data_IF_975656584570
#
_entry.id   IF_975656584570
#
_cell.length_a   1.000
_cell.length_b   1.000
_cell.length_c   1.000
_cell.angle_alpha   90.00
_cell.angle_beta   90.00
_cell.angle_gamma   90.00
#
_symmetry.space_group_name_H-M   'P 1'
#
loop_
_entity.id
_entity.type
_entity.pdbx_description
1 polymer ?
#
# COMPACT_ATOMS: atom_id res chain seq x y z
N UNK A 1 -23.65 -0.30 1.35
CA UNK A 1 -21.80 -0.18 1.27
C UNK A 1 -21.28 -1.39 2.54
N UNK A 2 -22.27 -1.58 4.17
CA UNK A 2 -22.30 -2.17 4.94
C UNK A 2 -22.67 -3.74 4.66
N UNK A 3 -23.79 -3.57 4.18
CA UNK A 3 -24.26 -5.17 3.36
C UNK A 3 -23.36 -5.93 2.37
N UNK A 4 -22.56 -5.02 1.13
CA UNK A 4 -21.76 -5.46 0.38
C UNK A 4 -20.79 -5.89 1.19
N UNK A 5 -19.90 -5.26 1.85
CA UNK A 5 -18.91 -5.69 2.60
C UNK A 5 -19.05 -7.01 3.55
N UNK A 6 -20.31 -7.41 4.07
CA UNK A 6 -20.35 -8.52 5.19
C UNK A 6 -20.96 -9.12 3.40
N UNK A 7 -21.47 -9.09 2.53
CA UNK A 7 -21.66 -10.32 1.60
C UNK A 7 -20.28 -10.84 0.92
N UNK A 8 -19.36 -9.74 0.42
CA UNK A 8 -18.06 -10.25 0.14
C UNK A 8 -17.39 -11.13 0.96
N UNK A 9 -17.25 -10.76 2.33
CA UNK A 9 -16.58 -10.88 3.28
C UNK A 9 -17.03 -12.86 3.43
N UNK A 10 -18.14 -13.08 3.50
CA UNK A 10 -18.88 -14.17 3.56
C UNK A 10 -18.63 -15.02 2.17
N UNK A 11 -18.79 -14.50 1.30
CA UNK A 11 -18.41 -15.23 -0.19
C UNK A 11 -16.74 -15.58 -0.17
N UNK A 12 -16.14 -14.81 0.51
CA UNK A 12 -14.56 -14.93 0.87
C UNK A 12 -14.40 -16.29 1.34
N UNK A 13 -15.13 -16.37 2.71
CA UNK A 13 -14.96 -17.05 3.79
C UNK A 13 -15.70 -18.41 3.18
N UNK A 14 -16.40 -18.41 2.60
CA UNK A 14 -16.99 -19.81 1.84
C UNK A 14 -16.49 -20.25 0.71
N UNK A 15 -15.71 -19.34 -0.03
CA UNK A 15 -14.62 -20.23 -1.05
C UNK A 15 -13.01 -20.31 -0.86
N UNK A 16 -12.55 -20.19 0.83
CA UNK A 16 -11.40 -20.31 1.14
C UNK A 16 -11.64 -20.78 2.68
N UNK A 17 -10.60 -21.57 3.31
CA UNK A 17 -10.14 -22.42 4.40
C UNK A 17 -9.52 -21.61 5.32
N UNK A 18 -8.55 -20.90 4.48
CA UNK A 18 -7.22 -19.41 5.23
C UNK A 18 -8.16 -18.57 5.52
N UNK A 19 -7.38 -17.91 7.35
CA UNK A 19 -8.17 -17.67 8.37
C UNK A 19 -6.81 -16.24 8.58
N UNK A 20 -5.93 -15.58 7.86
CA UNK A 20 -5.05 -15.20 8.08
C UNK A 20 -5.10 -13.74 8.52
N UNK A 21 -4.02 -13.44 9.29
CA UNK A 21 -4.17 -12.04 10.45
C UNK A 21 -3.77 -11.08 9.57
N UNK A 22 -2.72 -11.21 8.54
CA UNK A 22 -1.69 -10.12 8.45
C UNK A 22 -2.41 -10.42 6.22
N UNK A 23 -2.56 -9.07 5.80
CA UNK A 23 -2.79 -8.72 4.39
C UNK A 23 -1.84 -8.32 3.74
N UNK A 24 -1.07 -8.23 3.09
CA UNK A 24 -0.41 -7.67 1.92
C UNK A 24 -1.04 -6.84 0.25
N UNK A 25 -0.74 -5.27 0.48
CA UNK A 25 -1.47 -4.94 -0.94
C UNK A 25 0.33 -4.45 -1.88
N UNK A 26 0.36 -5.57 -2.77
CA UNK A 26 1.42 -4.94 -3.57
C UNK A 26 1.09 -4.43 -4.71
N UNK A 27 1.44 -3.11 -4.59
CA UNK A 27 1.48 -2.04 -5.94
C UNK A 27 2.29 -2.38 -6.83
N UNK A 28 2.29 -1.15 -7.92
CA UNK A 28 3.35 -1.30 -8.95
C UNK A 28 4.25 -1.48 -9.22
N UNK A 29 4.81 -2.96 -10.05
CA UNK A 29 6.24 -3.67 -9.94
C UNK A 29 6.46 -4.04 -8.61
N UNK A 30 5.59 -5.08 -7.96
CA UNK A 30 6.07 -5.63 -6.78
C UNK A 30 5.14 -7.10 -6.85
N UNK A 31 5.04 -7.88 -8.09
CA UNK A 31 4.69 -9.20 -8.54
C UNK A 31 6.31 -10.44 -7.77
N UNK A 32 7.20 -9.88 -7.71
CA UNK A 32 7.81 -10.41 -7.13
C UNK A 32 7.83 -11.15 -5.55
N UNK A 33 7.10 -10.31 -4.44
CA UNK A 33 6.49 -11.04 -3.36
C UNK A 33 5.54 -11.70 -3.76
N UNK A 34 4.54 -11.59 -4.60
CA UNK A 34 3.34 -12.29 -4.77
C UNK A 34 4.25 -13.83 -5.86
N UNK A 35 4.92 -14.26 -6.35
CA UNK A 35 5.73 -15.46 -6.56
C UNK A 35 6.47 -15.96 -5.46
N UNK A 36 7.00 -15.18 -4.15
CA UNK A 36 7.16 -16.05 -3.00
C UNK A 36 6.38 -16.48 -2.73
N UNK A 37 5.08 -16.26 -2.42
CA UNK A 37 3.64 -16.91 -1.80
C UNK A 37 3.15 -18.15 -2.22
N UNK A 38 3.48 -19.23 -1.63
CA UNK A 38 2.98 -20.79 -1.62
C UNK A 38 1.09 -20.53 -1.97
N UNK A 39 0.60 -20.04 -3.05
CA UNK A 39 -1.04 -20.06 -3.08
C UNK A 39 -1.48 -20.80 -2.76
N UNK A 40 -2.69 -21.10 -2.01
CA UNK A 40 -3.52 -21.89 -1.76
C UNK A 40 -4.95 -21.83 -2.10
N UNK A 41 -5.35 -20.60 -2.25
CA UNK A 41 -6.57 -20.06 -3.21
C UNK A 41 -6.07 -18.76 -3.94
N UNK A 42 -6.70 -18.14 -5.30
CA UNK A 42 -6.76 -16.96 -5.98
C UNK A 42 -7.96 -17.17 -6.42
N UNK A 43 -8.53 -15.91 -6.10
CA UNK A 43 -9.28 -15.19 -6.80
C UNK A 43 -9.70 -13.95 -8.04
N UNK A 44 -9.77 -13.57 -8.94
CA UNK A 44 -9.62 -12.53 -9.83
C UNK A 44 -11.01 -11.51 -9.55
N UNK A 45 -10.49 -10.50 -9.25
CA UNK A 45 -11.02 -9.39 -8.65
C UNK A 45 -12.97 -9.42 -9.32
N UNK A 46 -12.67 -9.48 -10.34
CA UNK A 46 -14.30 -9.51 -11.07
C UNK A 46 -15.25 -10.71 -10.89
N UNK A 47 -14.60 -11.62 -9.96
CA UNK A 47 -14.78 -13.30 -9.56
C UNK A 47 -15.61 -12.75 -8.19
N UNK A 48 -15.39 -11.83 -7.87
CA UNK A 48 -15.48 -11.55 -5.83
C UNK A 48 -16.61 -10.72 -6.55
N UNK A 49 -18.04 -10.61 -5.40
CA UNK A 49 -19.19 -9.91 -5.04
C UNK A 49 -18.80 -8.13 -4.84
N UNK A 50 -19.59 -7.30 -5.43
CA UNK A 50 -18.99 -6.27 -4.67
C UNK A 50 -17.32 -5.55 -5.41
N UNK A 51 -16.33 -6.05 -5.30
CA UNK A 51 -14.63 -6.31 -5.54
C UNK A 51 -15.22 -5.04 -6.62
N UNK A 52 -14.21 -4.31 -6.84
CA UNK A 52 -13.60 -3.22 -7.89
C UNK A 52 -12.62 -4.20 -8.49
N UNK A 53 -12.26 -3.44 -9.99
CA UNK A 53 -11.57 -4.44 -11.10
C UNK A 53 -10.32 -3.30 -11.40
N UNK A 54 -9.40 -3.61 -10.90
CA UNK A 54 -8.30 -2.71 -11.23
C UNK A 54 -7.75 -2.81 -13.20
N UNK A 55 -8.13 -1.16 -13.49
CA UNK A 55 -7.39 -1.29 -15.04
C UNK A 55 -6.22 -0.77 -15.25
N UNK A 56 -5.05 -0.71 -14.18
CA UNK A 56 -3.59 -0.28 -14.54
C UNK A 56 -2.83 -1.55 -15.00
N UNK A 57 -2.25 -1.40 -16.01
CA UNK A 57 -1.38 -2.03 -16.70
C UNK A 57 0.19 -2.84 -15.47
N UNK A 58 0.27 -3.93 -15.63
CA UNK A 58 0.75 -4.80 -14.81
C UNK A 58 0.43 -4.74 -13.40
N UNK A 59 -0.84 -4.51 -13.37
CA UNK A 59 -2.12 -5.29 -12.22
C UNK A 59 -2.59 -6.37 -12.56
N UNK A 60 -1.91 -7.72 -11.91
CA UNK A 60 -3.06 -9.22 -12.14
C UNK A 60 -4.57 -8.93 -11.90
N UNK A 61 -4.59 -8.12 -10.63
CA UNK A 61 -6.18 -8.11 -10.19
C UNK A 61 -6.91 -9.31 -9.56
N UNK A 62 -6.23 -9.88 -8.89
CA UNK A 62 -6.09 -11.39 -8.07
C UNK A 62 -6.48 -10.75 -6.30
N UNK A 63 -6.99 -11.31 -5.68
CA UNK A 63 -7.10 -12.22 -4.55
C UNK A 63 -6.38 -12.83 -3.90
N UNK A 64 -5.23 -12.95 -3.50
CA UNK A 64 -4.63 -14.46 -3.31
C UNK A 64 -4.56 -14.69 -1.61
N UNK A 65 -5.01 -15.87 -0.99
CA UNK A 65 -4.44 -16.71 0.27
C UNK A 65 -3.53 -17.37 0.15
N UNK A 66 -2.80 -17.30 0.91
CA UNK A 66 -1.48 -18.38 0.64
C UNK A 66 -0.60 -17.91 1.63
N UNK A 67 0.98 -18.78 2.00
CA UNK A 67 1.78 -18.80 2.68
C UNK A 67 2.76 -17.96 2.83
N UNK A 68 3.37 -17.27 3.07
CA UNK A 68 4.56 -16.62 3.10
C UNK A 68 5.44 -16.63 4.37
N UNK A 69 6.99 -17.75 3.77
CA UNK A 69 7.46 -18.74 4.97
C UNK A 69 6.40 -19.31 5.72
N UNK A 70 6.48 -19.36 6.90
CA UNK A 70 5.21 -20.52 7.81
C UNK A 70 4.04 -19.48 8.10
N UNK A 71 3.77 -18.41 7.82
CA UNK A 71 2.89 -17.36 8.13
C UNK A 71 1.88 -17.82 7.10
N UNK A 72 0.55 -17.84 7.45
CA UNK A 72 -0.59 -17.40 6.49
C UNK A 72 -0.98 -15.71 6.25
N UNK A 73 -1.47 -15.73 4.99
CA UNK A 73 -1.10 -14.03 4.20
C UNK A 73 -2.36 -14.17 3.36
N UNK A 74 -2.75 -12.94 3.70
CA UNK A 74 -4.20 -12.39 2.81
C UNK A 74 -2.86 -11.77 1.77
N UNK A 75 -2.96 -11.89 0.21
CA UNK A 75 -2.44 -10.48 -0.89
C UNK A 75 -2.90 -10.20 -1.55
N UNK A 76 -3.24 -8.76 -2.12
CA UNK A 76 -3.88 -8.24 -3.28
C UNK A 76 -2.74 -7.93 -4.04
N UNK A 77 -2.87 -8.58 -5.19
CA UNK A 77 -2.08 -8.01 -6.29
C UNK A 77 -2.54 -7.31 -7.49
N UNK A 78 -2.11 -6.03 -7.05
CA UNK A 78 -2.75 -5.00 -7.79
C UNK A 78 -3.57 -4.11 -6.75
N UNK A 79 -3.90 -2.96 -7.02
CA UNK A 79 -4.75 -1.61 -6.05
C UNK A 79 -6.11 -1.21 -6.64
N UNK A 80 -6.42 -0.39 -6.31
CA UNK A 80 -7.53 0.89 -6.67
C UNK A 80 -6.71 2.14 -6.41
N UNK A 81 -7.06 3.28 -7.56
CA UNK A 81 -6.96 4.08 -7.53
C UNK A 81 -7.52 5.51 -7.69
N UNK A 82 -7.75 6.44 -7.35
CA UNK A 82 -9.47 7.08 -7.26
C UNK A 82 -8.66 8.03 -9.07
N UNK A 83 -7.74 8.08 -9.74
CA UNK A 83 -7.03 8.20 -11.15
C UNK A 83 -8.49 7.00 -11.88
N UNK A 84 -8.72 6.13 -11.42
CA UNK A 84 -9.35 5.25 -12.57
C UNK A 84 -10.69 5.31 -12.45
N UNK A 85 -11.34 6.25 -11.60
CA UNK A 85 -12.40 6.77 -11.74
C UNK A 85 -13.35 6.32 -10.85
N UNK A 86 -13.02 5.81 -9.76
CA UNK A 86 -13.28 5.15 -8.50
C UNK A 86 -13.36 6.59 -7.01
N UNK A 87 -14.25 6.18 -6.99
CA UNK A 87 -14.49 7.30 -5.25
C UNK A 87 -14.05 6.38 -3.99
N UNK A 88 -13.87 7.43 -3.28
CA UNK A 88 -12.69 6.92 -1.79
C UNK A 88 -13.20 5.46 -1.27
N UNK A 89 -14.84 5.05 -1.07
CA UNK A 89 -15.14 4.26 -1.15
C UNK A 89 -15.03 3.20 -1.12
N UNK A 90 -14.94 2.93 -2.94
CA UNK A 90 -14.60 2.01 -3.80
C UNK A 90 -13.19 2.01 -4.05
N UNK A 91 -12.04 2.44 -3.56
CA UNK A 91 -10.71 2.15 -3.40
C UNK A 91 -10.24 1.56 -2.23
N UNK A 92 -11.23 1.97 -1.18
CA UNK A 92 -10.85 1.66 0.22
C UNK A 92 -11.87 0.16 0.25
N UNK A 93 -12.77 0.09 -0.33
CA UNK A 93 -13.40 -1.16 -0.16
C UNK A 93 -12.70 -2.65 0.22
N UNK A 94 -11.53 -2.53 -0.53
CA UNK A 94 -11.11 -4.13 0.15
C UNK A 94 -10.84 -3.97 1.60
N UNK A 95 -10.08 -2.59 2.18
CA UNK A 95 -9.53 -2.46 3.74
C UNK A 95 -10.91 -2.99 4.81
N UNK A 96 -12.04 -2.37 4.46
CA UNK A 96 -13.37 -2.68 4.90
C UNK A 96 -13.68 -4.26 4.94
N UNK A 97 -13.31 -5.08 3.87
CA UNK A 97 -13.61 -6.53 3.27
C UNK A 97 -12.23 -7.13 4.26
N UNK A 98 -11.07 -6.99 4.82
CA UNK A 98 -9.98 -7.62 5.18
C UNK A 98 -10.55 -7.30 6.62
N UNK A 99 -11.11 -6.12 7.17
CA UNK A 99 -11.66 -5.60 8.65
C UNK A 99 -12.71 -7.16 9.14
N UNK A 100 -13.37 -7.16 8.28
CA UNK A 100 -14.59 -8.43 8.31
C UNK A 100 -14.01 -10.05 8.45
N UNK A 101 -13.08 -10.14 7.50
CA UNK A 101 -12.23 -11.29 7.83
C UNK A 101 -11.38 -11.09 8.51
N UNK A 102 -11.17 -10.56 9.53
CA UNK A 102 -9.98 -10.85 10.62
C UNK A 102 -8.93 -10.26 10.69
N UNK A 103 -8.97 -9.46 9.63
CA UNK A 103 -7.19 -8.94 9.19
C UNK A 103 -6.82 -8.24 10.45
N UNK A 104 -5.83 -8.08 10.93
CA UNK A 104 -5.41 -6.78 11.99
C UNK A 104 -3.77 -6.61 11.75
N UNK A 105 -3.13 -7.05 10.89
CA UNK A 105 -1.75 -5.92 10.28
C UNK A 105 -2.01 -5.83 8.71
N UNK A 106 -1.73 -5.06 8.15
CA UNK A 106 -1.63 -4.60 6.90
C UNK A 106 -0.72 -3.81 6.20
N UNK A 107 0.48 -4.88 5.14
CA UNK A 107 1.29 -4.09 4.42
C UNK A 107 1.02 -3.52 3.37
N UNK A 108 1.57 -2.18 3.13
CA UNK A 108 1.18 -1.59 1.82
C UNK A 108 2.74 -1.72 1.10
N UNK A 109 2.49 -1.59 -0.39
CA UNK A 109 3.46 -0.98 -0.88
C UNK A 109 3.72 -0.25 -1.92
N UNK A 110 4.12 0.40 -2.79
CA UNK A 110 4.02 2.02 -3.84
C UNK A 110 5.42 2.15 -4.57
N UNK A 111 5.61 2.43 -5.40
CA UNK A 111 6.26 3.37 -6.12
C UNK A 111 6.36 4.76 -6.28
N UNK A 112 7.04 5.41 -5.95
CA UNK A 112 6.77 7.16 -5.86
C UNK A 112 7.93 8.22 -6.15
N UNK A 113 7.78 9.58 -6.68
CA UNK A 113 8.69 10.48 -6.92
C UNK A 113 9.39 11.02 -5.30
N UNK A 114 10.53 10.87 -5.49
CA UNK A 114 11.37 11.01 -4.51
C UNK A 114 11.45 12.33 -4.61
N UNK A 115 10.96 13.88 -3.30
CA UNK A 115 11.06 15.30 -3.54
C UNK A 115 12.35 15.44 -2.21
N UNK A 116 12.99 14.31 -1.50
CA UNK A 116 13.83 14.67 -0.51
C UNK A 116 15.33 15.07 -1.68
N UNK A 117 15.82 16.16 -1.53
CA UNK A 117 17.06 15.94 -1.96
C UNK A 117 18.12 14.88 -1.74
N UNK A 118 17.64 14.28 -0.69
CA UNK A 118 18.60 13.57 -0.05
C UNK A 118 18.81 12.14 -0.61
N UNK A 119 17.43 11.52 -1.10
CA UNK A 119 16.74 10.26 -1.74
C UNK A 119 17.06 10.23 -3.03
N UNK A 120 17.82 8.62 -3.25
CA UNK A 120 18.06 8.04 -4.75
C UNK A 120 17.02 7.22 -5.20
N UNK A 121 17.23 7.23 -7.16
CA UNK A 121 16.16 6.31 -7.58
C UNK A 121 17.05 4.75 -6.79
N UNK A 122 15.69 4.01 -6.34
CA UNK A 122 16.03 2.31 -5.89
C UNK A 122 16.18 2.27 -4.20
N UNK A 123 15.93 3.63 -3.51
CA UNK A 123 16.07 3.86 -2.86
C UNK A 123 14.72 2.76 -1.82
N UNK A 124 14.41 2.27 -0.94
CA UNK A 124 13.41 1.74 -0.05
C UNK A 124 13.41 2.75 1.40
N UNK A 125 12.14 3.62 1.20
CA UNK A 125 11.73 4.66 2.09
C UNK A 125 10.29 3.66 3.47
N UNK A 126 10.88 3.64 4.59
CA UNK A 126 9.89 3.19 4.75
C UNK A 126 8.71 4.51 5.65
N UNK A 127 7.85 4.25 4.96
CA UNK A 127 6.59 5.34 5.34
C UNK A 127 6.61 5.69 6.96
N UNK A 128 6.78 6.44 7.72
CA UNK A 128 6.75 7.07 8.89
C UNK A 128 5.50 7.56 8.92
N UNK A 129 4.92 8.64 7.95
CA UNK A 129 4.22 9.87 8.37
C UNK A 129 2.94 9.99 7.01
N UNK A 130 1.78 10.55 6.51
CA UNK A 130 1.61 10.78 5.24
C UNK A 130 0.83 12.20 5.38
N UNK A 131 0.72 13.11 4.24
CA UNK A 131 0.07 14.10 4.04
C UNK A 131 -1.15 13.53 2.96
N UNK A 132 -2.36 13.40 3.19
CA UNK A 132 -3.36 13.25 1.93
C UNK A 132 -4.15 14.63 1.58
N UNK A 133 -3.56 14.77 0.28
CA UNK A 133 -3.43 15.59 -0.86
C UNK A 133 -4.55 15.64 -2.33
N UNK A 134 -5.13 14.26 -1.89
CA UNK A 134 -6.71 13.96 -2.45
C UNK A 134 -7.63 14.42 -2.58
N UNK A 135 -8.49 14.67 -3.27
CA UNK A 135 -9.77 15.87 -3.52
C UNK A 135 -10.66 15.16 -2.45
N UNK A 136 -10.55 13.71 -2.30
CA UNK A 136 -11.81 13.35 -1.35
C UNK A 136 -11.35 12.40 -0.28
N UNK A 137 -11.88 12.39 0.93
CA UNK A 137 -11.36 11.61 2.26
C UNK A 137 -12.06 10.32 2.14
N UNK A 138 -11.89 9.05 2.53
CA UNK A 138 -12.36 7.62 2.99
C UNK A 138 -13.36 7.74 3.59
N UNK A 139 -13.15 9.06 4.90
CA UNK A 139 -14.02 8.31 5.92
C UNK A 139 -15.04 9.82 6.05
N UNK A 140 -15.17 10.19 4.82
CA UNK A 140 -16.35 11.36 4.39
C UNK A 140 -17.89 10.64 3.95
N UNK A 141 -18.49 11.47 5.22
CA UNK A 141 -20.21 11.20 4.99
C UNK A 141 -20.65 10.39 6.50
N UNK A 142 -21.34 9.37 6.73
CA UNK A 142 -21.71 8.69 7.90
C UNK A 142 -20.71 7.92 8.13
N UNK A 143 -20.05 7.83 9.54
CA UNK A 143 -19.62 7.13 10.33
C UNK A 143 -19.80 5.79 10.40
N UNK A 144 -18.69 4.76 9.53
CA UNK A 144 -18.89 3.25 9.73
C UNK A 144 -18.61 2.80 10.87
N UNK A 145 -19.50 1.75 11.47
CA UNK A 145 -19.38 1.36 12.96
C UNK A 145 -18.13 0.30 13.10
N UNK A 146 -17.62 0.18 12.10
CA UNK A 146 -16.03 -0.68 12.58
C UNK A 146 -14.69 0.44 13.25
N UNK A 147 -15.31 1.78 13.65
CA UNK A 147 -14.72 2.90 14.03
C UNK A 147 -15.03 4.18 14.68
N UNK A 148 -14.36 4.92 15.26
CA UNK A 148 -14.58 6.12 15.60
C UNK A 148 -14.74 6.93 15.00
N UNK A 149 -15.64 7.95 14.73
CA UNK A 149 -16.09 9.79 13.92
C UNK A 149 -14.68 10.11 14.13
N UNK A 150 -13.91 10.14 14.59
CA UNK A 150 -12.90 11.06 14.54
C UNK A 150 -11.59 10.33 15.06
N UNK A 151 -10.87 9.38 13.98
CA UNK A 151 -10.20 8.68 14.80
C UNK A 151 -8.87 9.83 14.34
N UNK A 152 -7.53 8.95 15.75
CA UNK A 152 -6.70 9.81 15.95
C UNK A 152 -5.47 9.37 14.89
N UNK A 153 -4.85 10.07 14.11
CA UNK A 153 -3.91 9.89 12.70
C UNK A 153 -2.44 9.38 13.32
N UNK A 154 -1.94 9.77 15.18
CA UNK A 154 -0.66 10.23 15.45
C UNK A 154 0.23 8.66 15.16
N UNK A 155 -0.38 7.75 15.39
CA UNK A 155 0.21 6.82 14.87
C UNK A 155 0.06 5.82 13.94
N UNK A 156 -0.37 6.55 13.00
CA UNK A 156 -0.85 5.97 11.47
C UNK A 156 -0.05 4.64 10.66
N UNK A 157 1.34 4.94 11.36
CA UNK A 157 2.34 3.49 10.86
C UNK A 157 2.61 3.22 11.96
N UNK A 158 2.48 1.77 11.94
CA UNK A 158 3.19 1.08 13.39
C UNK A 158 4.25 1.30 13.94
N UNK A 159 4.32 1.85 15.13
CA UNK A 159 5.94 2.07 15.21
C UNK A 159 7.24 1.07 15.54
N UNK A 160 6.49 -0.24 16.00
CA UNK A 160 6.76 -1.36 16.35
C UNK A 160 7.21 -2.39 14.75
N UNK A 161 6.41 -2.11 13.98
CA UNK A 161 6.61 -2.80 12.67
C UNK A 161 8.22 -1.98 12.04
N UNK A 162 7.71 -0.83 12.49
CA UNK A 162 9.04 0.65 11.84
C UNK A 162 10.27 0.19 12.64
N UNK A 163 10.27 -0.07 14.02
CA UNK A 163 11.69 -0.64 14.71
C UNK A 163 12.07 -2.12 14.00
N UNK A 164 10.75 -2.96 13.94
CA UNK A 164 11.30 -4.28 13.09
C UNK A 164 11.79 -4.34 11.83
N UNK A 165 11.82 -3.30 10.72
CA UNK A 165 11.80 -3.66 9.69
C UNK A 165 13.34 -2.40 9.49
N UNK A 166 13.49 -1.70 10.41
CA UNK A 166 14.98 -0.92 10.83
C UNK A 166 16.22 -1.78 10.78
N UNK A 167 15.70 -3.06 12.16
CA UNK A 167 16.14 -4.13 12.85
C UNK A 167 16.87 -5.32 11.63
N UNK A 168 15.88 -5.40 10.71
CA UNK A 168 15.56 -6.30 9.17
C UNK A 168 16.66 -5.76 8.16
N UNK A 169 16.10 -4.60 7.86
CA UNK A 169 17.34 -3.61 6.67
C UNK A 169 18.63 -3.90 7.56
N UNK A 170 18.97 -3.41 8.82
CA UNK A 170 20.42 -3.60 9.52
C UNK A 170 21.08 -4.74 9.41
N UNK A 171 19.99 -6.35 9.67
CA UNK A 171 20.45 -7.63 9.31
C UNK A 171 21.34 -7.95 8.56
N UNK A 172 20.07 -7.43 7.00
CA UNK A 172 20.54 -7.75 5.81
C UNK A 172 21.17 -7.04 5.17
N UNK A 173 21.90 -6.03 5.48
CA UNK A 173 22.28 -4.81 4.94
C UNK A 173 21.89 -4.11 3.59
N UNK A 174 20.66 -4.02 3.71
CA UNK A 174 19.75 -3.20 3.23
C UNK A 174 19.39 -1.56 2.98
N UNK A 175 19.73 -0.92 2.57
CA UNK A 175 19.80 0.78 2.39
C UNK A 175 18.49 0.81 2.67
N UNK A 176 17.61 1.47 3.73
CA UNK A 176 16.74 2.06 4.06
C UNK A 176 16.83 3.94 4.09
N UNK A 177 15.73 4.27 3.34
CA UNK A 177 15.56 6.13 4.16
C UNK A 177 14.16 5.79 4.52
N UNK A 178 13.92 7.19 5.62
CA UNK A 178 12.53 7.47 5.95
C UNK A 178 12.00 8.10 5.85
N UNK A 179 10.78 9.14 5.33
CA UNK A 179 10.16 10.08 5.17
C UNK A 179 9.02 10.24 5.31
N UNK A 180 8.19 11.23 5.00
CA UNK A 180 6.80 11.44 4.65
C UNK A 180 5.86 11.23 3.31
N UNK A 181 4.76 10.43 3.28
CA UNK A 181 4.78 9.93 2.26
C UNK A 181 3.56 11.23 1.80
N UNK A 182 2.91 11.58 0.51
CA UNK A 182 2.50 12.55 -0.03
C UNK A 182 1.40 11.73 -0.89
N UNK A 183 0.17 11.48 -0.96
CA UNK A 183 -0.59 11.50 -1.79
C UNK A 183 -1.24 12.51 -2.27
N UNK A 184 -1.31 12.15 -3.91
CA UNK A 184 -2.29 13.24 -5.10
C UNK A 184 -2.84 12.34 -5.81
N UNK A 185 -3.72 13.15 -6.81
CA UNK A 185 -4.56 12.39 -7.02
C UNK A 185 -4.43 11.36 -8.48
N UNK A 186 -3.50 11.70 -9.29
CA UNK A 186 -2.87 11.78 -10.50
C UNK A 186 -4.04 11.79 -12.00
N UNK A 187 -3.67 11.55 -12.80
CA UNK A 187 -3.09 10.71 -13.37
C UNK A 187 -1.68 10.81 -13.80
N UNK A 188 -1.74 12.63 -14.07
CA UNK A 188 -0.30 13.11 -14.57
C UNK A 188 0.63 12.81 -13.24
N UNK A 189 2.04 12.78 -13.98
CA UNK A 189 2.89 13.17 -12.75
C UNK A 189 3.04 14.56 -12.57
N UNK A 190 4.40 14.97 -11.81
CA UNK A 190 3.94 16.45 -11.18
C UNK A 190 4.92 17.18 -12.24
N UNK A 191 4.56 18.46 -12.25
CA UNK A 191 4.95 19.91 -12.90
C UNK A 191 6.57 20.11 -11.33
N UNK A 192 7.77 20.31 -12.01
CA UNK A 192 8.67 20.76 -11.40
C UNK A 192 8.01 21.80 -10.01
N UNK A 193 7.06 22.65 -10.57
CA UNK A 193 6.36 23.61 -9.10
C UNK A 193 5.78 22.61 -8.21
N UNK A 194 5.08 21.66 -8.30
CA UNK A 194 3.99 20.84 -7.32
C UNK A 194 5.36 19.95 -6.64
N UNK A 195 6.03 19.53 -7.69
CA UNK A 195 7.00 18.80 -6.42
C UNK A 195 8.15 19.91 -5.32
N UNK A 196 8.40 21.17 -5.64
CA UNK A 196 8.73 22.14 -5.31
C UNK A 196 7.43 22.40 -4.04
N UNK A 197 6.29 22.18 -4.34
CA UNK A 197 5.12 22.51 -3.19
C UNK A 197 5.23 21.90 -2.70
N UNK A 198 4.95 20.19 -2.69
CA UNK A 198 5.53 19.28 -2.02
C UNK A 198 6.06 19.17 -0.87
N UNK A 199 6.90 18.82 -1.45
CA UNK A 199 8.59 19.52 -0.43
C UNK A 199 8.67 20.99 0.29
N UNK A 200 8.08 21.57 0.21
CA UNK A 200 7.64 22.81 1.06
C UNK A 200 6.51 22.42 1.73
N UNK A 201 5.60 21.64 1.85
CA UNK A 201 4.30 20.82 2.59
C UNK A 201 5.03 20.09 3.41
N UNK A 202 6.56 19.57 3.59
CA UNK A 202 7.25 18.47 4.40
C UNK A 202 7.46 16.79 3.76
N UNK A 203 6.72 17.12 2.49
CA UNK A 203 7.01 15.36 1.88
C UNK A 203 8.11 15.12 1.50
N UNK A 204 8.62 14.10 1.50
CA UNK A 204 9.37 13.73 1.08
C UNK A 204 9.21 12.57 -0.02
N UNK A 205 8.30 11.99 -0.33
CA UNK A 205 8.00 11.05 -1.70
C UNK A 205 6.32 11.78 -1.95
N UNK A 206 6.13 11.12 -3.32
CA UNK A 206 4.59 11.57 -3.94
C UNK A 206 4.43 10.53 -4.70
N UNK A 207 3.51 10.49 -4.37
CA UNK A 207 2.83 9.12 -5.25
C UNK A 207 1.06 9.56 -5.43
N UNK A 208 0.30 7.97 -5.89
CA UNK A 208 -1.09 8.73 -5.93
C UNK A 208 -2.42 6.93 -5.26
N UNK A 209 -1.46 6.58 -4.68
CA UNK A 209 -2.17 5.41 -3.59
C UNK A 209 -1.92 5.76 -1.72
N UNK A 210 -2.44 4.67 -1.30
CA UNK A 210 -1.49 4.30 -0.11
C UNK A 210 -2.38 5.09 1.07
N UNK A 211 -2.59 6.42 1.26
CA UNK A 211 -3.06 7.59 2.19
C UNK A 211 -4.55 7.09 2.41
N UNK A 212 -5.47 6.73 1.77
CA UNK A 212 -6.77 6.36 2.10
C UNK A 212 -6.96 4.89 2.47
N UNK A 213 -6.10 3.74 1.87
CA UNK A 213 -5.91 2.73 2.75
C UNK A 213 -5.64 2.58 4.32
N UNK A 214 -4.46 3.40 4.45
CA UNK A 214 -3.72 3.80 5.60
C UNK A 214 -4.73 3.99 6.84
N UNK A 215 -5.52 5.55 5.93
CA UNK A 215 -6.63 5.67 6.61
C UNK A 215 -7.90 4.72 7.05
N UNK A 216 -8.13 4.07 6.39
CA UNK A 216 -9.22 3.13 6.51
C UNK A 216 -8.86 2.02 7.63
N UNK A 217 -7.45 1.58 7.36
CA UNK A 217 -7.13 0.27 7.85
C UNK A 217 -7.11 0.73 9.85
N UNK A 218 -6.21 1.92 9.57
CA UNK A 218 -6.25 2.85 11.17
C UNK A 218 -7.68 3.08 12.05
N UNK A 219 -8.69 3.54 11.04
CA UNK A 219 -9.87 3.74 11.33
C UNK A 219 -10.40 1.84 11.81
N UNK A 220 -10.16 1.49 11.14
CA UNK A 220 -10.72 0.04 11.92
C UNK A 220 -9.94 -0.71 12.04
N UNK A 221 -8.51 -0.20 12.88
CA UNK A 221 -7.94 -0.74 14.20
C UNK A 221 -7.25 -1.70 13.62
N UNK A 222 -6.95 -1.54 12.15
CA UNK A 222 -5.48 -2.63 11.55
C UNK A 222 -4.38 -1.65 11.66
N UNK A 223 -2.91 -2.15 12.05
CA UNK A 223 -1.97 -1.64 12.35
C UNK A 223 -1.28 -1.77 11.17
N UNK A 224 -1.01 -0.95 10.36
CA UNK A 224 -0.39 -0.35 9.21
C UNK A 224 1.41 -0.11 9.42
N UNK A 225 1.97 -0.81 8.06
CA UNK A 225 3.66 -0.92 7.95
C UNK A 225 3.60 -0.55 6.44
N UNK A 226 4.33 0.54 6.02
CA UNK A 226 4.16 0.88 4.66
C UNK A 226 5.69 0.95 4.09
N UNK A 227 5.83 0.60 2.93
CA UNK A 227 7.19 1.18 2.10
C UNK A 227 7.25 1.56 0.76
N UNK A 228 7.78 2.56 0.32
CA UNK A 228 8.09 2.71 -0.99
C UNK A 228 8.80 2.80 -1.41
N UNK A 229 8.80 2.71 -3.15
CA UNK A 229 10.43 2.57 -3.49
C UNK A 229 10.26 3.98 -4.49
N UNK A 230 11.60 4.63 -4.34
CA UNK A 230 11.57 5.95 -4.65
C UNK A 230 12.05 5.56 -6.62
N UNK A 231 11.22 6.09 -7.50
CA UNK A 231 11.48 5.56 -8.64
C UNK A 231 12.10 6.43 -9.43
N UNK A 232 11.66 7.73 -9.09
CA UNK A 232 12.23 8.63 -10.11
C UNK A 232 12.31 10.35 -9.18
N UNK A 233 12.87 11.30 -9.60
CA UNK A 233 13.43 12.43 -8.46
C UNK A 233 12.84 13.44 -9.12
N UNK A 234 11.83 14.43 -7.70
CA UNK A 234 11.15 15.23 -8.33
C UNK A 234 12.06 16.70 -7.60
N UNK A 235 13.36 16.41 -8.02
CA UNK A 235 14.66 17.19 -7.03
C UNK A 235 14.91 18.44 -8.01
N UNK A 236 15.07 19.91 -8.07
CA UNK A 236 15.91 20.72 -8.50
C UNK A 236 16.95 20.07 -9.45
N UNK A 237 17.08 20.48 -10.09
CA UNK A 237 18.48 20.23 -11.24
C UNK A 237 18.59 18.36 -11.45
N UNK A 238 17.67 17.55 -10.93
CA UNK A 238 17.60 16.26 -11.33
C UNK A 238 15.93 15.40 -11.92
N UNK A 239 15.08 16.63 -11.86
CA UNK A 239 14.04 16.53 -12.55
C UNK A 239 14.23 16.03 -14.23
N UNK A 240 13.83 14.82 -14.56
CA UNK A 240 13.72 14.46 -15.96
C UNK A 240 12.84 13.93 -16.16
N UNK A 241 12.00 13.55 -17.93
CA UNK A 241 10.83 12.87 -18.05
C UNK A 241 10.63 11.29 -17.53
N UNK A 242 9.32 11.35 -16.93
CA UNK A 242 9.29 10.32 -16.06
C UNK A 242 8.16 9.43 -17.05
N UNK A 243 8.28 8.11 -17.39
CA UNK A 243 7.41 7.33 -18.12
C UNK A 243 7.09 6.25 -17.18
N UNK A 244 5.58 5.40 -17.02
CA UNK A 244 5.30 4.42 -16.60
C UNK A 244 6.24 3.18 -16.02
N UNK A 245 7.01 2.80 -17.32
CA UNK A 245 7.69 1.67 -18.25
C UNK A 245 9.20 2.15 -16.98
N UNK A 246 10.06 3.11 -17.17
CA UNK A 246 10.82 3.49 -16.31
C UNK A 246 10.56 3.40 -14.43
N UNK A 247 9.52 3.75 -14.56
CA UNK A 247 9.41 3.75 -12.62
C UNK A 247 9.29 2.03 -12.69
N UNK A 248 8.37 1.01 -13.22
CA UNK A 248 8.14 -0.20 -13.35
C UNK A 248 9.92 -0.81 -13.19
N UNK A 249 10.65 -0.36 -14.00
CA UNK A 249 11.96 -1.03 -14.14
C UNK A 249 12.60 -0.31 -12.78
N UNK A 250 12.68 1.08 -12.62
CA UNK A 250 13.13 1.31 -11.38
C UNK A 250 12.85 -0.01 -9.89
N UNK A 251 11.71 0.48 -9.57
CA UNK A 251 10.92 -0.89 -8.80
C UNK A 251 11.17 -2.62 -9.05
N UNK A 252 11.32 -2.83 -10.34
CA UNK A 252 11.66 -3.93 -10.45
C UNK A 252 12.95 -4.38 -9.80
N UNK A 253 14.13 -3.24 -10.11
CA UNK A 253 15.06 -3.60 -9.72
C UNK A 253 15.38 -3.99 -7.96
N UNK A 254 14.75 -3.35 -7.58
CA UNK A 254 14.80 -3.40 -5.90
C UNK A 254 13.95 -3.83 -5.09
N UNK A 255 13.01 -4.99 -5.81
CA UNK A 255 12.04 -5.68 -5.23
C UNK A 255 11.87 -6.78 -4.32
N UNK A 256 13.37 -7.17 -5.00
CA UNK A 256 14.00 -8.54 -4.13
C UNK A 256 14.23 -7.71 -2.46
N UNK A 257 14.49 -6.67 -2.34
CA UNK A 257 14.93 -5.99 -1.27
C UNK A 257 14.01 -5.99 -0.38
N UNK A 258 13.18 -5.40 -0.58
CA UNK A 258 11.86 -4.76 -0.08
C UNK A 258 11.05 -6.70 0.08
N UNK A 259 10.52 -7.33 -0.75
CA UNK A 259 10.55 -8.85 -0.65
C UNK A 259 11.07 -9.26 0.88
N UNK A 260 12.24 -9.42 0.39
CA UNK A 260 13.06 -9.86 1.85
C UNK A 260 12.55 -9.17 3.25
N UNK A 261 12.43 -7.50 3.28
CA UNK A 261 11.67 -7.00 4.48
C UNK A 261 10.76 -7.55 4.98
N UNK A 262 9.76 -7.27 3.74
CA UNK A 262 8.12 -8.02 4.56
C UNK A 262 8.00 -9.37 4.84
N UNK A 263 8.82 -10.23 3.93
CA UNK A 263 9.10 -11.74 4.55
C UNK A 263 9.21 -11.96 5.92
N UNK A 264 10.61 -11.29 6.04
CA UNK A 264 10.84 -11.08 7.43
C UNK A 264 10.43 -11.11 8.56
N UNK A 265 9.14 -9.49 8.37
CA UNK A 265 8.58 -9.01 9.45
C UNK A 265 7.04 -9.93 8.79
N UNK A 266 6.65 -10.30 7.96
CA UNK A 266 5.81 -11.36 8.40
C UNK A 266 6.16 -12.42 9.08
N UNK A 267 7.57 -12.67 9.55
CA UNK A 267 7.75 -13.81 10.35
C UNK A 267 7.85 -13.44 11.95
N UNK A 268 8.38 -12.42 11.91
CA UNK A 268 8.67 -11.65 13.16
C UNK A 268 6.96 -11.68 14.14
N UNK A 269 6.35 -11.39 13.03
CA UNK A 269 4.97 -10.60 13.81
C UNK A 269 3.78 -11.93 14.36
N UNK A 270 3.08 -11.99 15.32
CA UNK A 270 2.43 -13.20 15.47
C UNK A 270 1.21 -12.96 15.15
#
# INVERSE_FOLDING_TARGET
MLEQIKETAAWIEAHTQMRPHTAIILGTGLGHLAAEIDIVDEFPYKDIPNFPVSTVEGHSGKLIFGRLGEKDVMALEGRFHYYEGYNMKQVTFPIRVMYELGIKNLFVSNASGGVNPTFEIGDLMLITDHINFLPEHPLHGPNFPTGPRFPDMHEAYDHEFLDMARQIAKEKGIKTVEGVYLATQGPTYETPAEYKMYRTFGADAVGMSTVPEVIVAHHCGIRTFGVSIITDLGVEGKIVEVSHEEVQKAANAVQPLMADIFRDLVRRID
#
